data_IF_015769991871
#
_entry.id   IF_015769991871
#
_cell.length_a   1.000
_cell.length_b   1.000
_cell.length_c   1.000
_cell.angle_alpha   90.00
_cell.angle_beta   90.00
_cell.angle_gamma   90.00
#
_symmetry.space_group_name_H-M   'P 1'
#
loop_
_entity.id
_entity.type
_entity.pdbx_description
1 polymer ?
#
# COMPACT_ATOMS: atom_id res chain seq x y z
N UNK A 1 -2.13 24.02 4.01
CA UNK A 1 -2.07 25.44 4.50
C UNK A 1 -1.31 26.69 4.10
N UNK A 2 -2.33 27.61 3.19
CA UNK A 2 -1.83 28.60 3.01
C UNK A 2 -1.08 29.70 4.26
N UNK A 3 -0.11 30.33 3.38
CA UNK A 3 0.22 31.56 4.57
C UNK A 3 -0.26 32.40 5.53
N UNK A 4 -1.53 32.38 4.53
CA UNK A 4 -2.61 33.27 5.95
C UNK A 4 -3.01 32.06 6.80
N UNK A 5 -3.32 31.10 6.42
CA UNK A 5 -3.76 29.76 7.25
C UNK A 5 -2.47 29.78 8.69
N UNK A 6 -1.44 30.17 7.98
CA UNK A 6 -0.18 29.89 9.22
C UNK A 6 0.04 30.90 9.88
N UNK A 7 -0.07 32.12 9.07
CA UNK A 7 -0.35 33.10 10.58
C UNK A 7 -1.56 33.24 11.34
N UNK A 8 -2.66 32.54 10.99
CA UNK A 8 -3.92 32.67 12.23
C UNK A 8 -3.46 31.54 12.96
N UNK A 9 -3.12 30.57 12.67
CA UNK A 9 -2.93 29.36 13.49
C UNK A 9 -1.61 29.89 14.62
N UNK A 10 -0.88 30.42 13.91
CA UNK A 10 0.36 31.28 14.92
C UNK A 10 -0.23 32.45 16.01
N UNK A 11 -0.99 33.05 15.20
CA UNK A 11 -1.99 34.03 16.20
C UNK A 11 -2.23 33.10 17.69
N UNK A 12 -3.43 31.83 17.29
CA UNK A 12 -4.02 30.97 17.91
C UNK A 12 -3.08 30.38 18.70
N UNK A 13 -2.28 29.96 18.31
CA UNK A 13 -0.84 29.55 19.05
C UNK A 13 -0.47 30.74 20.36
N UNK A 14 -0.30 31.78 19.83
CA UNK A 14 0.05 33.01 20.48
C UNK A 14 -1.00 33.28 21.69
N UNK A 15 -2.57 33.08 21.88
CA UNK A 15 -3.32 32.91 22.97
C UNK A 15 -3.67 32.07 23.59
N UNK A 16 -3.43 30.88 22.83
CA UNK A 16 -3.77 29.58 23.58
C UNK A 16 -2.76 28.86 23.18
N UNK A 17 -1.50 28.81 23.85
CA UNK A 17 -0.23 27.87 23.90
C UNK A 17 -0.30 26.46 23.87
N UNK A 18 -1.42 25.79 24.54
CA UNK A 18 -1.62 23.96 25.00
C UNK A 18 -2.45 23.61 23.53
N UNK A 19 -2.83 24.58 22.54
CA UNK A 19 -3.21 23.97 21.36
C UNK A 19 -2.01 23.43 20.58
N UNK A 20 -0.57 23.81 20.89
CA UNK A 20 0.17 22.70 20.17
C UNK A 20 0.49 21.68 20.73
N UNK A 21 0.50 21.43 21.42
CA UNK A 21 0.39 19.77 22.24
C UNK A 21 -0.49 18.59 21.40
N UNK A 22 -1.95 19.32 20.83
CA UNK A 22 -2.33 18.65 19.95
C UNK A 22 -2.43 18.61 18.64
N UNK A 23 -1.21 19.75 17.85
CA UNK A 23 -1.08 19.37 16.77
C UNK A 23 0.26 18.29 16.61
N UNK A 24 -0.39 17.19 15.85
CA UNK A 24 0.01 15.79 15.39
C UNK A 24 0.34 15.86 13.80
N UNK A 25 0.04 16.76 13.09
CA UNK A 25 0.04 16.85 11.78
C UNK A 25 -0.71 18.05 11.28
N UNK A 26 0.60 18.39 10.27
CA UNK A 26 -0.03 19.57 8.99
C UNK A 26 0.20 19.51 7.66
N UNK A 27 -0.99 19.88 7.40
CA UNK A 27 -0.83 20.22 5.96
C UNK A 27 -0.58 20.84 5.16
N UNK A 28 0.71 20.95 4.52
CA UNK A 28 1.20 22.43 3.87
C UNK A 28 1.38 22.59 2.16
N UNK A 29 2.06 23.75 1.54
CA UNK A 29 1.99 23.17 0.24
C UNK A 29 3.10 23.51 -0.12
N UNK A 30 3.52 23.04 -1.48
CA UNK A 30 5.16 23.67 -2.33
C UNK A 30 5.36 25.40 -2.13
N UNK A 31 3.90 25.82 -2.16
CA UNK A 31 4.35 27.65 -1.91
C UNK A 31 4.69 27.72 -0.83
N UNK A 32 4.89 27.26 0.09
CA UNK A 32 6.11 27.17 1.91
C UNK A 32 7.17 26.49 1.96
N UNK A 33 7.95 26.44 0.65
CA UNK A 33 9.02 25.68 0.05
C UNK A 33 9.77 27.16 -1.04
N UNK A 34 10.81 27.55 -0.47
CA UNK A 34 11.62 28.19 -1.95
C UNK A 34 12.54 27.25 -2.24
N UNK A 35 12.80 27.23 -3.29
CA UNK A 35 13.91 26.36 -4.65
C UNK A 35 15.07 26.49 -3.97
N UNK A 36 15.98 25.56 -4.14
CA UNK A 36 17.13 25.92 -3.35
C UNK A 36 17.74 26.09 -2.02
N UNK A 37 16.18 26.62 -1.30
CA UNK A 37 16.98 27.54 0.10
C UNK A 37 16.42 27.00 0.86
N UNK A 38 15.22 25.86 1.14
CA UNK A 38 14.66 25.59 1.98
C UNK A 38 13.03 25.73 2.49
N UNK A 39 13.19 25.87 3.56
CA UNK A 39 11.51 26.42 4.48
C UNK A 39 11.81 27.99 3.99
N UNK A 40 10.36 28.17 3.56
CA UNK A 40 9.74 29.64 3.76
C UNK A 40 9.42 30.04 5.07
N UNK A 41 9.80 31.68 5.88
CA UNK A 41 10.22 32.04 7.03
C UNK A 41 8.59 31.44 7.85
N UNK A 42 7.25 31.73 7.45
CA UNK A 42 5.87 31.43 8.27
C UNK A 42 6.01 29.77 8.70
N UNK A 43 5.99 28.96 7.61
CA UNK A 43 6.17 27.43 8.22
C UNK A 43 7.25 27.40 8.89
N UNK A 44 8.51 28.05 8.88
CA UNK A 44 9.69 27.62 10.22
C UNK A 44 8.87 28.10 11.47
N UNK A 45 8.77 29.36 11.76
CA UNK A 45 8.27 30.18 12.50
C UNK A 45 7.15 29.49 13.43
N UNK A 46 6.21 28.95 12.23
CA UNK A 46 5.05 28.32 13.29
C UNK A 46 5.81 26.60 13.62
N UNK A 47 6.77 26.06 13.25
CA UNK A 47 6.77 24.68 13.53
C UNK A 47 8.08 25.23 14.63
N UNK A 48 8.78 26.28 14.77
CA UNK A 48 9.32 26.47 15.42
C UNK A 48 8.92 26.70 16.96
N UNK A 49 7.69 27.54 16.80
CA UNK A 49 6.50 27.62 18.32
C UNK A 49 5.86 26.04 18.51
N UNK A 50 5.49 25.73 17.89
CA UNK A 50 5.36 24.19 18.15
C UNK A 50 6.36 23.76 18.88
N UNK A 51 7.50 23.50 18.25
CA UNK A 51 8.52 23.20 18.75
C UNK A 51 9.14 23.71 20.46
N UNK A 52 8.97 24.68 20.87
CA UNK A 52 8.93 25.62 21.89
C UNK A 52 8.14 25.31 22.78
N UNK A 53 7.06 25.00 22.42
CA UNK A 53 5.45 24.84 23.14
C UNK A 53 5.75 23.26 23.12
N UNK A 54 5.93 22.96 22.68
CA UNK A 54 6.11 20.83 22.32
C UNK A 54 7.04 20.30 21.47
N UNK A 55 8.49 20.50 22.65
CA UNK A 55 9.85 19.82 22.55
C UNK A 55 9.68 18.27 21.87
N UNK A 56 9.07 17.94 22.25
CA UNK A 56 8.83 15.98 22.53
C UNK A 56 7.48 15.60 21.56
N UNK A 57 6.93 16.77 20.90
CA UNK A 57 6.10 16.27 20.45
C UNK A 57 6.47 15.53 18.76
N UNK A 58 5.65 14.63 18.37
CA UNK A 58 5.90 14.30 16.97
C UNK A 58 5.34 14.81 15.59
N UNK A 59 5.62 14.95 15.05
CA UNK A 59 4.62 15.80 13.61
C UNK A 59 4.63 14.95 12.15
N UNK A 60 3.77 14.83 11.94
CA UNK A 60 3.23 14.43 10.53
C UNK A 60 3.29 16.19 9.38
N UNK A 61 4.43 16.06 8.75
CA UNK A 61 4.32 17.28 7.68
C UNK A 61 3.74 16.01 6.41
N UNK A 62 2.56 16.87 5.91
CA UNK A 62 2.20 16.40 4.45
C UNK A 62 2.30 17.95 3.72
N UNK A 63 3.07 17.50 2.44
CA UNK A 63 3.12 18.24 1.41
C UNK A 63 2.32 18.57 0.30
N UNK A 64 1.61 19.11 -0.30
CA UNK A 64 0.81 18.87 -1.46
C UNK A 64 1.22 20.10 -2.72
N UNK A 65 0.77 20.36 -4.41
CA UNK A 65 1.09 20.88 -4.11
C UNK A 65 0.18 22.46 -4.26
N UNK A 66 0.62 23.67 -4.69
CA UNK A 66 -0.91 24.35 -4.91
C UNK A 66 -1.81 24.58 -6.19
N UNK A 67 -2.55 24.91 -5.94
CA UNK A 67 -3.18 25.14 -7.12
C UNK A 67 -2.85 26.19 -8.23
N UNK A 68 -1.80 26.82 -8.13
CA UNK A 68 -1.31 27.75 -8.54
C UNK A 68 -0.06 27.42 -9.05
N UNK A 69 0.32 26.95 -8.84
CA UNK A 69 1.98 26.44 -9.25
C UNK A 69 2.31 25.86 -10.98
N UNK A 70 1.25 26.40 -11.51
CA UNK A 70 1.77 26.23 -13.07
C UNK A 70 2.14 28.18 -13.59
N UNK A 71 2.15 28.82 -12.16
CA UNK A 71 2.69 30.24 -12.62
C UNK A 71 4.22 30.05 -12.02
N UNK A 72 5.46 30.17 -13.06
CA UNK A 72 6.12 30.24 -12.23
C UNK A 72 6.69 31.17 -10.64
N UNK A 73 7.65 30.44 -10.21
CA UNK A 73 7.19 31.36 -8.80
C UNK A 73 8.39 32.76 -9.00
N UNK A 74 8.10 33.52 -8.37
CA UNK A 74 8.75 34.62 -7.97
C UNK A 74 10.04 33.86 -7.20
N UNK A 75 11.35 33.99 -7.52
CA UNK A 75 12.27 33.68 -7.28
C UNK A 75 13.36 34.43 -6.52
N UNK A 76 12.55 35.98 -6.07
CA UNK A 76 13.29 36.98 -5.55
C UNK A 76 13.00 37.06 -4.25
N UNK A 77 12.49 36.54 -3.72
CA UNK A 77 11.59 36.26 -2.03
C UNK A 77 13.22 35.69 -1.12
N UNK A 78 12.98 36.83 -0.45
CA UNK A 78 14.21 37.00 0.30
C UNK A 78 13.74 36.29 1.85
N UNK A 79 13.02 35.36 1.56
CA UNK A 79 12.01 35.31 2.87
C UNK A 79 12.56 33.83 2.98
N UNK A 80 13.41 33.26 3.33
CA UNK A 80 14.23 31.94 3.81
C UNK A 80 14.74 31.85 5.11
N UNK A 81 15.18 30.73 5.89
CA UNK A 81 15.41 30.66 6.96
C UNK A 81 16.98 30.02 6.55
N UNK A 82 17.82 30.74 7.25
CA UNK A 82 19.36 30.09 8.21
C UNK A 82 19.29 28.44 8.54
N UNK A 83 20.41 28.00 7.75
CA UNK A 83 20.26 26.18 7.70
C UNK A 83 20.09 25.58 9.08
N UNK A 84 20.91 26.41 10.36
CA UNK A 84 20.64 26.24 11.79
C UNK A 84 19.24 26.37 12.18
N UNK A 85 18.88 27.12 11.76
CA UNK A 85 17.03 27.18 12.38
C UNK A 85 16.22 26.79 11.31
N UNK A 86 16.67 26.15 10.32
CA UNK A 86 15.62 24.85 9.47
C UNK A 86 15.95 23.63 9.81
N UNK A 87 17.15 23.11 10.62
CA UNK A 87 17.43 22.58 11.57
C UNK A 87 16.54 21.98 12.87
N UNK A 88 16.53 23.27 13.31
CA UNK A 88 15.66 23.40 14.87
C UNK A 88 14.30 23.33 14.42
N UNK A 89 13.72 23.71 13.49
CA UNK A 89 12.51 23.82 13.10
C UNK A 89 11.79 22.19 12.32
N UNK A 90 13.00 21.83 11.98
CA UNK A 90 12.50 20.43 11.40
C UNK A 90 12.69 19.28 12.11
N UNK A 91 13.35 19.43 13.42
CA UNK A 91 13.82 18.29 14.29
C UNK A 91 12.42 17.62 14.79
N UNK A 92 11.22 18.79 15.10
CA UNK A 92 10.16 18.06 15.82
C UNK A 92 9.34 17.11 14.44
N UNK A 93 9.71 17.01 13.60
CA UNK A 93 9.09 16.23 12.37
C UNK A 93 9.41 14.98 12.41
N UNK A 94 9.09 13.70 12.50
CA UNK A 94 9.09 12.56 12.32
C UNK A 94 8.38 11.55 11.36
N UNK A 95 7.13 12.14 9.99
CA UNK A 95 6.85 11.73 9.36
C UNK A 95 6.97 13.49 8.18
N UNK A 96 7.54 12.48 7.00
CA UNK A 96 7.17 13.22 5.52
C UNK A 96 6.62 13.02 5.04
N UNK A 97 5.29 13.71 4.39
CA UNK A 97 4.33 13.00 2.85
C UNK A 97 4.41 14.12 1.94
N UNK A 98 5.58 13.80 0.84
CA UNK A 98 5.22 14.22 -0.39
C UNK A 98 4.16 14.04 -1.44
N UNK A 99 3.25 14.32 -1.91
CA UNK A 99 2.10 14.19 -2.71
C UNK A 99 2.03 15.10 -3.46
N UNK A 100 2.38 14.66 -4.74
CA UNK A 100 2.04 15.26 -6.15
C UNK A 100 3.33 16.55 -6.53
N UNK A 101 4.48 16.69 -5.87
CA UNK A 101 5.21 17.18 -5.48
C UNK A 101 6.35 16.99 -6.58
N UNK A 102 6.38 17.98 -7.64
CA UNK A 102 7.04 17.69 -8.65
C UNK A 102 8.77 18.75 -8.57
N UNK A 103 8.93 19.42 -7.50
CA UNK A 103 10.44 19.45 -7.27
C UNK A 103 9.82 20.10 -5.49
N UNK A 104 10.97 19.48 -4.75
CA UNK A 104 10.71 19.22 -3.54
C UNK A 104 12.49 19.95 -3.24
N UNK A 105 12.40 20.91 -2.27
CA UNK A 105 13.99 21.18 -2.01
C UNK A 105 14.81 20.16 -1.27
N UNK A 106 15.53 19.32 -2.39
CA UNK A 106 16.43 18.15 -1.69
C UNK A 106 17.26 18.25 -0.62
N UNK A 107 17.78 19.54 -0.10
CA UNK A 107 18.43 20.51 1.02
C UNK A 107 17.72 19.90 2.03
N UNK A 108 16.45 20.14 2.11
CA UNK A 108 15.60 19.78 3.85
C UNK A 108 15.69 18.68 3.89
N UNK A 109 15.57 17.67 2.91
CA UNK A 109 16.26 16.26 3.23
C UNK A 109 17.03 15.78 4.37
N UNK A 110 18.43 16.78 4.05
CA UNK A 110 19.49 16.42 5.11
C UNK A 110 18.77 17.10 6.40
N UNK A 111 18.32 17.83 6.41
CA UNK A 111 18.14 18.48 8.08
C UNK A 111 16.69 17.79 8.86
N UNK A 112 15.98 17.08 8.14
CA UNK A 112 15.39 16.08 8.79
C UNK A 112 16.04 14.75 9.53
N UNK A 113 16.42 15.01 10.51
CA UNK A 113 17.00 13.76 11.23
C UNK A 113 16.28 12.74 12.10
N UNK A 114 15.07 13.39 12.62
CA UNK A 114 14.55 12.54 13.28
C UNK A 114 13.33 11.95 12.17
N UNK A 115 12.93 12.14 11.08
CA UNK A 115 12.19 11.38 9.98
C UNK A 115 12.19 9.55 10.20
N UNK A 116 11.43 9.37 10.81
CA UNK A 116 11.17 7.69 10.68
C UNK A 116 10.20 7.10 9.42
N UNK A 117 9.14 7.93 9.09
CA UNK A 117 8.69 7.78 8.25
C UNK A 117 8.36 8.14 7.06
N UNK A 118 8.76 8.15 5.72
CA UNK A 118 9.06 8.88 4.74
C UNK A 118 7.89 8.25 3.15
N UNK A 119 7.11 8.96 3.04
CA UNK A 119 6.11 9.01 2.18
C UNK A 119 5.92 9.84 0.75
N UNK A 120 6.52 9.24 -0.44
CA UNK A 120 6.69 9.65 -1.71
C UNK A 120 5.45 9.10 -2.82
N UNK A 121 4.37 10.44 -2.70
CA UNK A 121 2.96 9.70 -4.01
C UNK A 121 3.48 10.67 -4.70
N UNK A 122 3.63 10.54 -6.10
CA UNK A 122 3.82 11.27 -7.14
C UNK A 122 4.85 12.53 -7.68
N UNK A 123 6.06 12.06 -6.91
CA UNK A 123 7.17 12.46 -7.35
C UNK A 123 7.84 12.91 -8.51
N UNK A 124 8.42 13.56 -8.92
CA UNK A 124 9.26 13.92 -9.91
C UNK A 124 10.42 14.29 -9.31
N UNK A 125 11.84 13.27 -8.95
CA UNK A 125 12.86 13.73 -8.95
C UNK A 125 13.42 14.76 -9.82
N UNK A 126 13.78 16.06 -9.23
CA UNK A 126 14.72 17.08 -10.26
C UNK A 126 16.00 16.38 -10.93
N UNK A 127 16.34 16.32 -12.28
CA UNK A 127 17.57 15.28 -12.67
C UNK A 127 18.87 15.66 -11.68
N UNK A 128 18.69 16.51 -11.55
CA UNK A 128 20.00 17.06 -10.23
C UNK A 128 20.00 16.04 -9.08
N UNK A 129 19.10 15.59 -9.37
CA UNK A 129 19.10 13.77 -8.41
C UNK A 129 19.73 12.87 -9.13
N UNK A 130 19.83 12.65 -10.19
CA UNK A 130 20.40 11.97 -11.17
C UNK A 130 21.54 12.23 -10.71
N UNK A 131 22.30 13.68 -9.99
CA UNK A 131 23.54 13.39 -9.47
C UNK A 131 23.62 12.97 -8.00
N UNK A 132 22.87 12.16 -7.34
CA UNK A 132 22.74 11.83 -5.90
C UNK A 132 23.19 10.12 -6.16
N UNK A 133 24.18 9.90 -7.18
CA UNK A 133 24.72 8.83 -7.12
C UNK A 133 25.94 8.91 -7.01
N UNK A 134 26.48 10.14 -6.76
CA UNK A 134 27.54 10.81 -6.29
C UNK A 134 27.71 9.94 -4.63
N UNK A 135 28.42 9.62 -4.26
CA UNK A 135 28.96 9.04 -2.80
C UNK A 135 28.67 10.57 -1.78
N UNK A 136 29.24 11.40 -2.33
CA UNK A 136 29.10 13.06 -1.32
C UNK A 136 27.74 13.18 -0.99
N UNK A 137 26.36 12.69 -1.75
CA UNK A 137 25.35 13.29 -1.71
C UNK A 137 24.64 12.06 -0.79
N UNK A 138 24.93 10.92 -1.02
CA UNK A 138 24.60 9.87 0.16
C UNK A 138 25.63 9.79 1.67
N UNK A 139 26.87 10.68 1.56
CA UNK A 139 26.92 10.97 2.71
C UNK A 139 26.70 12.61 3.46
N UNK A 140 25.79 12.83 2.82
CA UNK A 140 25.32 14.24 3.42
C UNK A 140 23.37 13.58 3.49
N UNK A 141 22.75 12.71 2.94
CA UNK A 141 21.65 12.10 3.29
C UNK A 141 22.11 11.27 4.36
N UNK A 142 23.39 10.67 5.18
CA UNK A 142 23.19 9.84 6.39
C UNK A 142 23.04 10.15 7.15
N UNK A 143 22.49 11.25 7.59
CA UNK A 143 21.80 11.45 8.84
C UNK A 143 19.75 10.99 8.33
N UNK A 144 19.37 11.11 7.54
CA UNK A 144 17.82 10.69 7.08
C UNK A 144 17.74 9.07 6.68
N UNK A 145 18.96 8.83 6.03
CA UNK A 145 18.95 7.21 5.53
C UNK A 145 18.78 6.37 7.12
N UNK A 146 19.76 7.21 8.45
CA UNK A 146 20.02 6.27 9.46
C UNK A 146 18.34 6.19 10.41
N UNK A 147 17.66 7.23 10.23
CA UNK A 147 16.64 7.29 11.22
C UNK A 147 15.26 6.35 10.53
N UNK A 148 15.46 6.30 9.28
CA UNK A 148 13.84 6.19 8.57
C UNK A 148 13.78 4.65 8.62
N UNK A 149 12.20 3.83 9.38
CA UNK A 149 12.23 2.71 9.37
C UNK A 149 11.16 2.67 8.43
N UNK A 150 10.20 3.31 7.97
CA UNK A 150 9.26 3.14 7.60
C UNK A 150 9.41 4.00 5.59
N UNK A 151 9.47 3.50 4.86
CA UNK A 151 9.70 3.60 3.18
C UNK A 151 8.60 3.58 2.55
N UNK A 152 7.66 4.17 2.40
CA UNK A 152 6.52 4.58 0.74
C UNK A 152 6.96 5.12 -0.26
N UNK A 153 7.02 4.62 -1.52
CA UNK A 153 7.05 4.56 -2.57
C UNK A 153 6.19 4.71 -4.03
N UNK A 154 5.45 5.69 -4.35
CA UNK A 154 3.88 5.37 -5.26
C UNK A 154 4.33 6.17 -6.09
N UNK A 155 4.51 5.72 -7.19
CA UNK A 155 4.86 6.64 -8.72
C UNK A 155 3.21 6.23 -9.11
N UNK A 156 2.97 7.29 -10.19
CA UNK A 156 1.96 6.75 -11.69
C UNK A 156 2.66 6.83 -13.15
N UNK A 157 2.39 5.67 -13.60
CA UNK A 157 2.75 4.97 -14.42
C UNK A 157 2.73 6.11 -16.02
N UNK A 158 1.70 7.38 -16.12
CA UNK A 158 1.52 8.59 -16.82
C UNK A 158 3.00 9.25 -16.69
N UNK A 159 3.94 9.10 -15.62
CA UNK A 159 5.37 9.94 -15.74
C UNK A 159 6.21 8.53 -16.24
N UNK A 160 6.03 7.86 -17.57
CA UNK A 160 6.50 6.78 -18.10
C UNK A 160 8.19 6.21 -17.76
N UNK A 161 8.76 7.49 -17.63
CA UNK A 161 10.52 7.31 -17.73
C UNK A 161 11.07 7.88 -16.61
N UNK A 162 10.50 7.67 -15.19
CA UNK A 162 11.13 8.08 -13.95
C UNK A 162 11.11 7.09 -13.42
N UNK A 163 12.64 7.12 -12.93
CA UNK A 163 13.73 5.89 -12.37
C UNK A 163 13.62 6.31 -11.03
N UNK A 164 13.52 5.93 -9.82
CA UNK A 164 13.72 6.02 -8.65
C UNK A 164 15.53 5.68 -7.94
N UNK A 165 16.14 6.66 -7.80
CA UNK A 165 17.62 5.74 -6.96
C UNK A 165 17.25 5.44 -5.97
N UNK A 166 18.05 3.71 -6.43
CA UNK A 166 17.41 2.66 -5.36
C UNK A 166 18.49 2.88 -4.26
N UNK A 167 19.74 3.41 -4.37
CA UNK A 167 20.90 3.77 -3.57
C UNK A 167 20.23 3.92 -2.22
N UNK A 168 18.67 5.10 -2.72
CA UNK A 168 18.19 5.38 -1.14
C UNK A 168 17.98 4.52 0.06
N UNK A 169 17.02 3.60 -0.41
CA UNK A 169 16.91 1.98 0.00
C UNK A 169 17.93 1.36 0.49
N UNK A 170 18.82 1.07 -0.42
CA UNK A 170 20.01 0.30 0.12
C UNK A 170 20.80 1.00 1.10
N UNK A 171 20.76 2.46 1.82
CA UNK A 171 21.30 3.45 2.43
C UNK A 171 20.69 3.43 3.99
N UNK A 172 19.41 3.10 3.90
CA UNK A 172 18.64 3.05 5.02
C UNK A 172 18.11 1.80 5.86
N UNK A 173 19.74 1.79 6.62
CA UNK A 173 20.27 0.21 7.27
C UNK A 173 18.58 0.71 8.81
N UNK A 174 18.30 1.47 9.04
CA UNK A 174 17.15 1.26 10.01
C UNK A 174 15.68 1.17 9.28
N UNK A 175 15.65 0.27 8.03
CA UNK A 175 14.23 0.42 7.03
C UNK A 175 13.53 -0.95 7.60
N UNK A 176 12.39 -0.97 8.27
CA UNK A 176 12.15 -2.11 8.63
C UNK A 176 10.94 -2.57 7.47
N UNK A 177 9.80 -1.21 7.35
CA UNK A 177 8.93 -1.23 6.14
C UNK A 177 9.04 -1.02 5.02
N UNK A 178 8.84 -1.34 3.83
CA UNK A 178 8.68 -0.71 2.50
C UNK A 178 7.88 -1.12 2.04
N UNK A 179 7.16 -0.12 1.06
CA UNK A 179 6.13 0.33 0.06
C UNK A 179 6.17 0.67 -1.37
N UNK A 180 6.64 -0.02 -2.55
CA UNK A 180 6.58 0.29 -3.72
C UNK A 180 5.19 -0.42 -4.50
N UNK A 181 4.70 0.83 -5.03
CA UNK A 181 4.20 0.75 -6.13
C UNK A 181 4.12 1.90 -7.26
N UNK A 182 4.18 1.20 -8.08
CA UNK A 182 4.72 1.49 -9.92
C UNK A 182 5.44 1.89 -9.99
N UNK A 183 6.81 1.27 -9.35
CA UNK A 183 8.44 2.11 -8.75
C UNK A 183 9.16 1.14 -10.01
N UNK A 184 10.25 2.08 -10.69
CA UNK A 184 11.49 1.18 -11.49
C UNK A 184 12.26 2.04 -11.02
N UNK A 185 13.79 1.13 -10.92
CA UNK A 185 14.66 1.69 -10.52
C UNK A 185 16.10 2.21 -11.37
N UNK A 186 16.92 3.06 -11.03
CA UNK A 186 17.71 3.36 -11.94
C UNK A 186 18.74 2.45 -12.43
N UNK A 187 19.28 2.66 -13.80
CA UNK A 187 20.18 1.24 -14.21
C UNK A 187 21.91 1.31 -13.64
N UNK A 188 22.51 2.20 -13.02
CA UNK A 188 23.28 2.40 -12.54
C UNK A 188 23.74 1.90 -11.46
N UNK A 189 24.63 0.99 -12.02
CA UNK A 189 25.08 -0.24 -10.82
C UNK A 189 25.48 -0.13 -9.30
N UNK A 190 24.41 -0.32 -8.64
CA UNK A 190 24.24 0.06 -7.14
C UNK A 190 25.12 -1.17 -6.67
N UNK A 191 26.65 -0.51 -6.41
CA UNK A 191 27.40 -1.00 -5.87
C UNK A 191 26.82 -1.72 -4.31
N UNK A 192 26.83 -2.92 -4.43
CA UNK A 192 25.97 -3.41 -2.61
C UNK A 192 26.58 -2.69 -1.54
N UNK A 193 25.39 -1.79 -1.10
CA UNK A 193 25.65 -0.87 -0.06
C UNK A 193 25.38 -2.19 0.64
N UNK A 194 26.47 -2.79 1.77
CA UNK A 194 26.77 -3.74 2.46
C UNK A 194 27.07 -2.95 4.21
N UNK A 195 26.39 -3.81 4.74
CA UNK A 195 25.30 -4.15 4.91
C UNK A 195 23.86 -3.86 4.57
N UNK A 196 22.90 -4.32 3.76
CA UNK A 196 22.02 -4.20 2.78
C UNK A 196 20.58 -3.91 4.52
N UNK A 197 19.61 -3.36 4.33
CA UNK A 197 18.30 -3.06 5.58
C UNK A 197 17.83 -4.47 4.91
N UNK A 198 17.42 -4.43 6.29
CA UNK A 198 16.56 -5.97 6.75
C UNK A 198 15.45 -5.62 6.90
N UNK A 199 14.20 -5.79 6.06
CA UNK A 199 13.54 -5.12 6.14
C UNK A 199 12.20 -6.87 6.55
N UNK A 200 11.64 -6.13 7.68
CA UNK A 200 9.93 -7.48 8.65
C UNK A 200 8.83 -7.26 7.67
N UNK A 201 8.64 -5.83 6.63
CA UNK A 201 7.21 -5.83 5.70
C UNK A 201 8.15 -5.21 4.48
N UNK A 202 7.09 -5.87 3.78
CA UNK A 202 7.28 -5.59 2.08
C UNK A 202 6.02 -5.42 1.16
N UNK A 203 5.52 -4.69 1.31
CA UNK A 203 4.71 -4.30 0.13
C UNK A 203 4.59 -4.11 -1.72
N UNK A 204 4.72 -4.30 -2.30
CA UNK A 204 4.41 -3.86 -3.89
C UNK A 204 2.78 -4.00 -4.68
N UNK A 205 2.65 -3.28 -5.18
CA UNK A 205 2.03 -3.15 -6.21
C UNK A 205 2.79 -2.55 -7.87
N UNK A 206 2.49 -3.30 -8.73
CA UNK A 206 2.42 -2.77 -10.10
C UNK A 206 4.05 -3.03 -10.43
N UNK A 207 4.54 -4.35 -10.32
CA UNK A 207 5.70 -4.37 -10.27
C UNK A 207 5.98 -5.10 -11.10
N UNK A 208 7.38 -5.42 -11.77
CA UNK A 208 7.91 -6.15 -12.99
C UNK A 208 9.09 -6.89 -12.33
N UNK A 209 9.64 -8.13 -13.06
CA UNK A 209 10.63 -8.93 -12.65
C UNK A 209 11.97 -8.47 -12.14
N UNK A 210 12.15 -7.62 -13.09
CA UNK A 210 13.56 -6.76 -13.22
C UNK A 210 13.66 -5.25 -11.92
N UNK A 211 12.77 -5.40 -11.51
CA UNK A 211 12.58 -4.45 -10.27
C UNK A 211 12.89 -5.21 -9.06
N UNK A 212 12.02 -6.64 -9.22
CA UNK A 212 12.13 -7.27 -7.93
C UNK A 212 13.05 -8.09 -7.74
N UNK A 213 14.06 -8.50 -8.80
CA UNK A 213 15.15 -8.83 -8.73
C UNK A 213 16.18 -7.65 -8.29
N UNK A 214 16.04 -6.34 -8.93
CA UNK A 214 17.01 -5.52 -8.73
C UNK A 214 16.91 -5.57 -6.93
N UNK A 215 15.47 -5.13 -6.32
CA UNK A 215 15.52 -4.97 -4.92
C UNK A 215 15.74 -6.46 -4.38
N UNK A 216 15.89 -7.54 -4.48
CA UNK A 216 16.11 -8.78 -3.39
C UNK A 216 17.63 -8.68 -4.12
N UNK A 217 18.46 -8.85 -4.93
CA UNK A 217 19.86 -8.86 -5.47
C UNK A 217 20.63 -7.65 -4.66
N UNK A 218 20.17 -6.55 -4.47
CA UNK A 218 20.90 -5.14 -4.98
C UNK A 218 20.39 -4.47 -3.45
N UNK A 219 19.29 -4.23 -3.07
CA UNK A 219 18.59 -3.04 -2.41
C UNK A 219 18.22 -3.31 -0.78
N UNK A 220 17.69 -4.36 -0.61
CA UNK A 220 17.40 -4.96 0.51
C UNK A 220 17.90 -6.37 1.08
N UNK A 221 17.79 -6.66 2.15
CA UNK A 221 17.94 -8.18 2.59
C UNK A 221 16.25 -8.68 3.43
N UNK A 222 15.66 -9.38 2.52
CA UNK A 222 14.81 -10.50 2.91
C UNK A 222 14.42 -11.78 3.90
N UNK A 223 15.83 -12.26 4.35
CA UNK A 223 16.41 -12.47 5.54
C UNK A 223 15.29 -12.95 7.37
N UNK A 224 14.47 -12.01 7.04
CA UNK A 224 14.18 -11.53 8.27
C UNK A 224 12.48 -10.98 8.44
N UNK A 225 12.24 -11.23 6.40
CA UNK A 225 10.81 -11.02 6.20
C UNK A 225 10.02 -11.51 7.34
N UNK A 226 8.93 -10.56 7.58
CA UNK A 226 7.86 -11.31 8.13
C UNK A 226 6.04 -11.19 7.29
N UNK A 227 6.23 -9.89 6.62
CA UNK A 227 5.11 -10.39 5.88
C UNK A 227 5.04 -9.46 4.84
N UNK A 228 4.78 -10.07 3.98
CA UNK A 228 4.60 -10.08 2.45
C UNK A 228 3.01 -9.39 1.86
N UNK A 229 2.81 -8.67 1.23
CA UNK A 229 1.67 -8.36 0.67
C UNK A 229 2.22 -7.68 -1.21
N UNK A 230 0.85 -8.70 -1.71
CA UNK A 230 1.33 -8.24 -3.27
C UNK A 230 -0.18 -7.06 -3.33
N UNK A 231 -0.36 -6.36 -3.88
CA UNK A 231 -1.12 -5.38 -4.32
C UNK A 231 -1.04 -4.84 -5.90
N UNK A 232 -0.93 -5.75 -6.90
CA UNK A 232 -1.01 -5.72 -8.24
C UNK A 232 -2.14 -5.71 -8.51
N UNK A 233 -2.82 -4.15 -8.65
CA UNK A 233 -4.25 -4.36 -9.09
C UNK A 233 -4.42 -4.27 -10.48
N UNK A 234 -5.56 -5.28 -11.23
CA UNK A 234 -5.72 -4.98 -12.45
C UNK A 234 -5.85 -3.64 -13.54
N UNK A 235 -5.53 -3.26 -13.99
CA UNK A 235 -6.18 -2.05 -14.56
C UNK A 235 -7.44 -2.39 -14.63
N UNK A 236 -8.36 -1.46 -14.80
CA UNK A 236 -9.35 -1.16 -14.76
C UNK A 236 -10.21 -1.95 -16.47
N UNK A 237 -9.72 -1.78 -17.37
CA UNK A 237 -9.75 -1.70 -18.69
C UNK A 237 -9.06 -2.51 -19.69
N UNK A 238 -7.77 -3.30 -19.50
CA UNK A 238 -6.67 -4.40 -20.19
C UNK A 238 -6.89 -5.59 -19.54
N UNK A 239 -6.71 -6.58 -20.69
CA UNK A 239 -6.23 -7.71 -19.66
C UNK A 239 -4.38 -8.10 -19.46
N UNK A 240 -4.06 -8.54 -18.49
CA UNK A 240 -2.80 -8.67 -18.79
C UNK A 240 -2.72 -9.58 -19.87
N UNK A 241 -1.72 -9.38 -20.95
CA UNK A 241 -1.14 -10.00 -22.01
C UNK A 241 -0.48 -11.42 -21.07
N UNK A 242 -0.33 -12.38 -21.79
CA UNK A 242 0.19 -13.65 -21.10
C UNK A 242 1.72 -13.34 -20.81
N UNK A 243 2.42 -12.38 -20.82
CA UNK A 243 3.49 -11.76 -21.15
C UNK A 243 3.77 -11.31 -19.70
N UNK A 244 2.88 -10.11 -19.42
CA UNK A 244 3.09 -9.32 -18.34
C UNK A 244 2.54 -10.43 -17.05
N UNK A 245 1.30 -11.22 -17.07
CA UNK A 245 1.10 -12.06 -15.90
C UNK A 245 2.22 -13.07 -15.82
N UNK A 246 3.18 -13.45 -16.82
CA UNK A 246 4.03 -14.46 -16.42
C UNK A 246 5.21 -13.76 -15.65
N UNK A 247 5.52 -12.83 -16.27
CA UNK A 247 6.51 -11.51 -15.27
C UNK A 247 5.90 -11.01 -14.28
N UNK A 248 4.91 -11.07 -13.75
CA UNK A 248 4.62 -11.21 -12.50
C UNK A 248 4.66 -12.16 -11.84
N UNK A 249 4.46 -13.59 -12.16
CA UNK A 249 4.46 -14.73 -11.71
C UNK A 249 5.79 -15.37 -11.28
N UNK A 250 6.74 -14.63 -12.25
CA UNK A 250 8.10 -15.01 -12.03
C UNK A 250 8.90 -14.33 -10.84
N UNK A 251 8.39 -12.27 -11.07
CA UNK A 251 8.70 -11.80 -9.78
C UNK A 251 8.28 -12.33 -8.65
N UNK A 252 6.77 -12.70 -8.34
CA UNK A 252 6.41 -13.42 -7.48
C UNK A 252 7.34 -14.67 -7.37
N UNK A 253 7.50 -15.48 -7.76
CA UNK A 253 8.34 -16.84 -7.09
C UNK A 253 9.84 -16.64 -7.19
N UNK A 254 10.44 -15.66 -7.67
CA UNK A 254 11.97 -14.60 -7.09
C UNK A 254 11.45 -14.23 -5.67
N UNK A 255 10.73 -13.51 -5.57
CA UNK A 255 10.35 -13.04 -4.29
C UNK A 255 10.18 -13.88 -3.31
N UNK A 256 9.61 -14.99 -3.09
CA UNK A 256 8.96 -15.83 -1.94
C UNK A 256 10.26 -16.72 -2.18
N UNK A 257 10.88 -17.45 -3.18
CA UNK A 257 12.14 -18.06 -3.28
C UNK A 257 13.21 -16.94 -2.17
N UNK A 258 13.40 -15.57 -2.38
CA UNK A 258 14.12 -15.13 -1.27
C UNK A 258 13.65 -14.82 0.41
N UNK A 259 12.32 -15.14 0.39
CA UNK A 259 11.61 -14.90 1.46
C UNK A 259 11.40 -16.23 2.13
N UNK A 260 11.31 -17.09 1.84
CA UNK A 260 10.81 -18.37 2.60
C UNK A 260 11.23 -18.87 3.61
N UNK A 261 12.28 -18.76 4.09
CA UNK A 261 13.15 -18.96 5.54
C UNK A 261 12.49 -17.98 6.53
N UNK A 262 12.01 -17.07 6.42
CA UNK A 262 11.15 -16.61 7.97
C UNK A 262 10.24 -15.85 7.80
N UNK A 263 9.39 -15.96 5.97
CA UNK A 263 8.13 -15.61 6.12
C UNK A 263 6.96 -16.46 6.73
N UNK A 264 6.22 -15.27 7.50
CA UNK A 264 5.06 -15.81 8.76
C UNK A 264 3.43 -15.25 7.74
N UNK A 265 3.61 -14.20 7.47
CA UNK A 265 2.36 -13.57 6.52
C UNK A 265 2.51 -12.86 5.37
N UNK A 266 1.62 -14.17 4.64
CA UNK A 266 1.66 -13.92 3.28
C UNK A 266 0.24 -13.21 2.45
N UNK A 267 -0.05 -12.05 1.42
CA UNK A 267 -0.93 -11.67 1.11
C UNK A 267 -0.91 -11.61 -0.49
N UNK A 268 -1.70 -12.08 -1.15
CA UNK A 268 -1.51 -12.49 -2.21
C UNK A 268 -2.80 -11.62 -2.89
N UNK A 269 -2.34 -10.89 -3.98
CA UNK A 269 -3.66 -9.93 -5.34
C UNK A 269 -3.81 -10.76 -5.89
N UNK A 270 -4.98 -11.75 -6.58
CA UNK A 270 -5.23 -12.44 -7.54
C UNK A 270 -5.74 -11.23 -8.86
N UNK A 271 -5.08 -11.12 -9.82
CA UNK A 271 -5.91 -10.72 -11.27
C UNK A 271 -5.64 -12.16 -12.19
N UNK A 272 -7.13 -11.94 -12.52
CA UNK A 272 -6.89 -13.01 -13.09
C UNK A 272 -6.85 -12.65 -14.51
N UNK A 273 -6.16 -13.62 -15.25
CA UNK A 273 -5.64 -13.18 -16.62
C UNK A 273 -6.30 -14.28 -17.64
N UNK A 274 -6.51 -13.89 -18.55
CA UNK A 274 -7.59 -14.24 -19.51
C UNK A 274 -7.12 -15.69 -20.38
N UNK A 275 -5.92 -15.82 -20.62
CA UNK A 275 -5.25 -16.91 -21.31
C UNK A 275 -5.07 -18.09 -20.55
N UNK A 276 -5.66 -19.33 -20.63
CA UNK A 276 -5.82 -20.33 -20.00
C UNK A 276 -6.46 -20.69 -18.89
N UNK A 277 -7.14 -22.68 -19.16
CA UNK A 277 -7.90 -22.89 -18.12
C UNK A 277 -6.91 -23.55 -17.00
N UNK A 278 -5.60 -24.13 -17.04
CA UNK A 278 -4.73 -24.40 -16.24
C UNK A 278 -3.54 -23.59 -16.08
N UNK A 279 -3.25 -22.92 -15.48
CA UNK A 279 -2.78 -22.28 -14.84
C UNK A 279 -1.57 -22.33 -13.76
N UNK A 280 -0.43 -23.50 -13.56
CA UNK A 280 0.40 -23.80 -12.38
C UNK A 280 0.27 -22.85 -11.37
N UNK A 281 0.51 -23.29 -9.96
CA UNK A 281 0.67 -22.72 -8.93
C UNK A 281 2.06 -21.81 -9.04
N UNK A 282 1.86 -20.67 -8.42
CA UNK A 282 2.38 -19.20 -8.41
C UNK A 282 3.93 -19.98 -7.92
N UNK A 283 3.79 -20.51 -6.85
CA UNK A 283 5.03 -21.22 -5.73
C UNK A 283 4.31 -22.26 -5.30
N UNK A 284 5.13 -22.82 -4.77
CA UNK A 284 4.69 -24.14 -3.99
C UNK A 284 4.67 -23.98 -2.46
N UNK A 285 3.43 -23.44 -2.03
CA UNK A 285 3.49 -23.11 -0.47
C UNK A 285 4.11 -24.02 0.86
N UNK A 286 3.76 -25.33 -0.01
CA UNK A 286 4.74 -26.24 1.25
C UNK A 286 6.56 -25.38 1.66
N UNK A 287 7.06 -25.06 0.72
CA UNK A 287 8.35 -24.61 0.87
C UNK A 287 8.72 -23.74 1.87
N UNK A 288 7.75 -22.92 2.33
CA UNK A 288 7.50 -21.65 3.54
C UNK A 288 7.54 -22.84 4.49
N UNK A 289 8.41 -22.66 5.55
CA UNK A 289 7.79 -23.51 6.86
C UNK A 289 7.42 -22.76 7.94
N UNK A 290 7.33 -21.44 7.98
CA UNK A 290 6.85 -20.18 8.88
C UNK A 290 5.86 -20.02 8.65
N UNK A 291 5.18 -20.31 7.42
CA UNK A 291 3.59 -19.41 6.94
C UNK A 291 2.79 -19.77 7.95
N UNK A 292 2.26 -18.76 8.59
CA UNK A 292 1.25 -19.07 9.80
C UNK A 292 -0.72 -18.13 9.00
N UNK A 293 -0.34 -17.25 8.50
CA UNK A 293 -1.23 -16.41 8.02
C UNK A 293 -1.40 -16.75 6.34
N UNK A 294 -2.29 -16.93 5.37
CA UNK A 294 -2.34 -16.70 3.92
C UNK A 294 -3.53 -16.05 3.59
N UNK A 295 -3.80 -14.66 3.17
CA UNK A 295 -4.04 -14.11 2.50
C UNK A 295 -4.40 -14.66 0.70
N UNK A 296 -5.41 -14.51 0.75
CA UNK A 296 -6.08 -14.36 -0.90
C UNK A 296 -6.76 -13.00 -1.03
N UNK A 297 -6.67 -11.82 -1.78
CA UNK A 297 -8.07 -11.03 -2.26
C UNK A 297 -8.07 -11.42 -4.16
N UNK A 298 -9.37 -11.51 -4.40
CA UNK A 298 -9.74 -12.01 -5.51
C UNK A 298 -10.05 -11.01 -6.52
N UNK A 299 -9.91 -10.38 -7.30
CA UNK A 299 -10.63 -9.26 -8.05
C UNK A 299 -11.72 -10.16 -9.16
N UNK A 300 -12.82 -9.67 -9.04
CA UNK A 300 -13.88 -10.36 -10.24
C UNK A 300 -14.31 -8.89 -10.96
N UNK A 301 -13.20 -8.72 -11.94
CA UNK A 301 -13.62 -7.55 -12.54
C UNK A 301 -14.75 -7.70 -13.56
N UNK A 302 -14.43 -8.78 -14.30
CA UNK A 302 -15.18 -9.36 -15.47
C UNK A 302 -15.65 -10.95 -15.36
N UNK A 303 -16.85 -10.95 -16.26
CA UNK A 303 -17.70 -12.81 -16.20
C UNK A 303 -16.69 -13.71 -16.24
N UNK A 304 -15.60 -13.03 -17.03
CA UNK A 304 -14.44 -14.92 -17.01
C UNK A 304 -14.00 -15.43 -15.72
N UNK A 305 -13.62 -14.01 -15.21
CA UNK A 305 -12.52 -14.23 -13.66
C UNK A 305 -13.80 -14.81 -12.46
N UNK A 306 -14.93 -14.93 -12.59
CA UNK A 306 -15.57 -15.71 -11.73
C UNK A 306 -15.50 -17.09 -12.28
N UNK A 307 -14.77 -17.88 -13.14
CA UNK A 307 -14.63 -19.20 -13.57
C UNK A 307 -13.41 -19.67 -13.03
N UNK A 308 -12.53 -18.62 -13.32
CA UNK A 308 -11.05 -19.08 -12.84
C UNK A 308 -10.29 -18.53 -11.65
N UNK A 309 -11.46 -17.52 -10.78
CA UNK A 309 -10.65 -17.09 -9.26
C UNK A 309 -10.96 -18.39 -8.67
N UNK A 310 -11.79 -19.32 -8.39
CA UNK A 310 -11.86 -20.35 -8.09
C UNK A 310 -10.30 -21.59 -7.93
N UNK A 311 -10.35 -21.67 -9.35
CA UNK A 311 -9.58 -22.31 -9.89
C UNK A 311 -7.68 -21.99 -9.63
N UNK A 312 -7.74 -20.90 -10.02
CA UNK A 312 -6.25 -20.21 -9.61
C UNK A 312 -6.24 -20.90 -7.82
N UNK A 313 -7.24 -20.21 -6.74
CA UNK A 313 -7.02 -20.18 -5.15
C UNK A 313 -7.14 -21.95 -5.24
N UNK A 314 -8.05 -22.96 -5.39
CA UNK A 314 -7.63 -24.32 -5.18
C UNK A 314 -5.87 -24.80 -5.89
N UNK A 315 -5.36 -23.94 -6.83
CA UNK A 315 -4.28 -24.68 -7.26
C UNK A 315 -3.23 -24.33 -6.19
N UNK A 316 -3.52 -23.27 -5.67
CA UNK A 316 -2.36 -22.62 -4.77
C UNK A 316 -2.22 -23.06 -3.95
N UNK A 317 -3.81 -23.78 -3.02
CA UNK A 317 -4.39 -23.93 -1.33
C UNK A 317 -3.81 -25.91 -1.75
N UNK A 318 -3.62 -26.44 -3.05
CA UNK A 318 -2.90 -27.72 -3.54
C UNK A 318 -1.62 -28.04 -3.04
N UNK A 319 -0.85 -26.79 -2.82
CA UNK A 319 0.96 -26.49 -2.72
C UNK A 319 0.76 -26.74 -1.07
N UNK A 320 -0.09 -26.27 -0.33
CA UNK A 320 0.13 -26.42 0.76
C UNK A 320 0.03 -27.69 1.60
N UNK A 321 0.98 -28.31 2.64
CA UNK A 321 0.83 -29.74 2.80
C UNK A 321 0.10 -29.26 4.28
N UNK A 322 -1.13 -29.94 4.17
CA UNK A 322 -2.18 -29.97 5.50
C UNK A 322 -1.49 -30.47 6.96
N UNK A 323 -0.39 -31.44 6.26
CA UNK A 323 0.20 -32.51 7.64
C UNK A 323 1.04 -32.16 7.89
N UNK A 324 2.23 -30.86 7.36
CA UNK A 324 3.00 -30.16 8.41
C UNK A 324 2.58 -29.02 8.51
N UNK A 325 2.15 -28.20 7.76
CA UNK A 325 1.24 -26.66 7.75
C UNK A 325 0.46 -26.94 8.96
N UNK A 326 0.34 -25.64 9.59
CA UNK A 326 -0.96 -24.67 10.49
C UNK A 326 -1.14 -23.38 9.82
N UNK A 327 -1.95 -23.46 9.17
CA UNK A 327 -2.49 -21.86 8.29
C UNK A 327 -3.35 -21.22 8.64
N UNK A 328 -3.62 -20.05 8.93
CA UNK A 328 -4.78 -19.40 9.30
C UNK A 328 -4.83 -18.76 8.01
N UNK A 329 -6.23 -19.14 6.94
CA UNK A 329 -6.85 -18.47 5.70
C UNK A 329 -7.92 -17.32 5.65
N UNK A 330 -7.11 -16.51 5.06
CA UNK A 330 -8.08 -15.02 4.60
C UNK A 330 -8.25 -14.87 3.59
N UNK A 331 -9.24 -15.47 2.65
CA UNK A 331 -9.97 -14.71 1.59
C UNK A 331 -11.31 -13.85 1.46
N UNK A 332 -10.51 -12.60 0.31
CA UNK A 332 -11.46 -11.77 0.03
C UNK A 332 -11.67 -11.99 -1.32
N UNK A 333 -13.69 -11.58 -2.11
CA UNK A 333 -13.46 -11.44 -3.05
C UNK A 333 -14.14 -10.13 -2.87
N UNK A 334 -13.34 -9.04 -4.52
CA UNK A 334 -13.83 -7.88 -4.86
C UNK A 334 -14.56 -7.96 -6.10
N UNK A 335 -15.94 -8.06 -6.29
CA UNK A 335 -16.67 -8.44 -7.32
C UNK A 335 -17.27 -6.98 -8.10
N UNK A 336 -16.90 -6.65 -9.16
CA UNK A 336 -17.53 -5.54 -10.10
C UNK A 336 -19.09 -5.84 -9.95
N UNK A 337 -19.85 -5.18 -10.10
CA UNK A 337 -21.10 -5.37 -10.21
C UNK A 337 -21.55 -3.98 -11.38
N UNK A 338 -22.45 -4.73 -12.12
CA UNK A 338 -22.65 -3.85 -13.32
C UNK A 338 -24.44 -2.96 -12.63
N UNK A 339 -24.53 -1.72 -13.14
CA UNK A 339 -25.37 -1.10 -12.63
C UNK A 339 -27.00 -1.10 -13.62
N UNK A 340 -27.38 -1.65 -12.85
CA UNK A 340 -28.86 -2.27 -13.58
C UNK A 340 -29.98 -0.78 -14.13
N UNK A 341 -30.30 -0.35 -12.83
CA UNK A 341 -30.80 1.27 -12.57
C UNK A 341 -30.68 2.09 -11.64
N UNK A 342 -31.36 3.08 -12.18
CA UNK A 342 -31.24 4.00 -10.31
C UNK A 342 -32.96 4.50 -10.12
N UNK A 343 -33.20 4.41 -9.23
CA UNK A 343 -34.55 4.37 -8.67
C UNK A 343 -35.21 5.73 -8.49
N UNK A 344 -36.02 6.44 -7.97
CA UNK A 344 -36.57 7.53 -8.45
C UNK A 344 -36.18 8.11 -6.64
N UNK A 345 -34.95 7.70 -5.56
CA UNK A 345 -34.72 7.90 -4.98
C UNK A 345 -32.83 8.27 -5.26
N UNK A 346 -33.11 7.89 -6.13
CA UNK A 346 -31.06 8.01 -6.42
C UNK A 346 -30.75 6.72 -6.13
N UNK A 347 -31.34 5.63 -5.81
CA UNK A 347 -30.54 4.86 -5.00
C UNK A 347 -30.02 3.87 -6.23
N UNK A 348 -28.49 3.16 -6.32
CA UNK A 348 -28.18 2.50 -7.53
C UNK A 348 -28.51 1.12 -7.24
N UNK A 349 -29.59 0.31 -7.99
CA UNK A 349 -29.68 -1.15 -8.14
C UNK A 349 -28.36 -2.03 -9.04
N UNK A 350 -27.98 -3.16 -8.55
CA UNK A 350 -27.35 -3.59 -8.88
C UNK A 350 -27.09 -5.16 -9.55
N UNK A 351 -27.02 -5.59 -10.42
CA UNK A 351 -27.03 -6.85 -10.83
C UNK A 351 -26.21 -7.77 -10.35
N UNK A 352 -26.72 -8.96 -9.36
CA UNK A 352 -26.82 -10.20 -8.77
C UNK A 352 -26.58 -11.42 -9.41
N UNK A 353 -26.49 -11.34 -11.05
CA UNK A 353 -26.53 -12.49 -11.63
C UNK A 353 -25.50 -13.18 -11.58
N UNK A 354 -24.02 -12.63 -11.58
CA UNK A 354 -22.96 -12.83 -11.79
C UNK A 354 -22.38 -13.49 -10.44
N UNK A 355 -22.96 -13.41 -8.69
CA UNK A 355 -22.44 -13.73 -8.06
C UNK A 355 -22.75 -15.47 -7.78
N UNK A 356 -23.97 -16.01 -8.23
CA UNK A 356 -24.14 -17.47 -8.70
C UNK A 356 -23.13 -17.80 -9.50
N UNK A 357 -22.53 -17.04 -10.44
CA UNK A 357 -21.47 -17.72 -11.53
C UNK A 357 -19.96 -17.43 -10.56
N UNK A 358 -19.33 -17.09 -9.79
CA UNK A 358 -18.67 -17.12 -8.87
C UNK A 358 -18.70 -18.60 -8.18
N UNK A 359 -19.89 -19.13 -7.73
CA UNK A 359 -20.50 -19.81 -7.01
C UNK A 359 -20.26 -21.39 -7.47
N UNK A 360 -20.57 -21.53 -8.67
CA UNK A 360 -21.12 -22.88 -9.13
C UNK A 360 -19.86 -23.82 -9.70
N UNK A 361 -18.46 -23.27 -9.49
CA UNK A 361 -17.25 -24.06 -9.86
C UNK A 361 -17.14 -24.72 -8.99
N UNK A 362 -16.86 -26.36 -9.63
CA UNK A 362 -16.54 -27.22 -9.01
C UNK A 362 -15.34 -27.06 -8.24
N UNK A 363 -14.32 -26.45 -8.33
CA UNK A 363 -13.25 -26.43 -7.65
C UNK A 363 -13.49 -25.51 -6.10
N UNK A 364 -14.49 -25.23 -5.59
CA UNK A 364 -14.91 -25.30 -4.64
C UNK A 364 -15.60 -26.53 -3.70
N UNK A 365 -15.38 -27.36 -4.49
CA UNK A 365 -15.59 -28.66 -3.13
C UNK A 365 -14.21 -29.20 -2.92
N UNK A 366 -13.41 -28.81 -3.78
CA UNK A 366 -11.64 -29.50 -3.79
C UNK A 366 -11.41 -28.17 -2.33
N UNK A 367 -11.30 -26.77 -2.41
CA UNK A 367 -11.00 -25.68 -1.36
C UNK A 367 -11.63 -26.22 -0.29
N UNK A 368 -13.12 -26.31 -0.34
CA UNK A 368 -13.82 -26.87 0.77
C UNK A 368 -13.03 -28.08 1.70
N UNK A 369 -12.64 -29.13 1.15
CA UNK A 369 -12.12 -30.59 1.86
C UNK A 369 -10.76 -29.82 2.31
N UNK A 370 -9.54 -28.77 1.54
CA UNK A 370 -8.81 -28.54 2.15
C UNK A 370 -8.56 -27.79 3.27
N UNK A 371 -9.96 -26.64 3.09
CA UNK A 371 -10.17 -25.55 4.67
C UNK A 371 -10.52 -26.90 5.48
N UNK A 372 -11.43 -28.07 5.90
CA UNK A 372 -11.84 -28.69 6.49
C UNK A 372 -10.23 -29.79 7.04
N UNK A 373 -9.71 -29.89 5.84
CA UNK A 373 -8.57 -30.36 7.04
C UNK A 373 -7.28 -29.57 7.77
N UNK A 374 -7.05 -28.26 7.16
CA UNK A 374 -6.73 -26.95 8.14
C UNK A 374 -7.18 -26.66 9.35
N UNK A 375 -8.28 -26.58 9.24
CA UNK A 375 -9.21 -26.34 10.32
C UNK A 375 -9.18 -27.47 11.50
N UNK A 376 -9.20 -28.95 10.93
CA UNK A 376 -8.81 -29.76 12.27
C UNK A 376 -7.92 -29.63 13.31
N UNK A 377 -6.67 -28.86 12.64
CA UNK A 377 -5.29 -28.80 12.94
C UNK A 377 -5.32 -27.21 13.34
N UNK A 378 -5.99 -26.09 13.55
CA UNK A 378 -5.68 -25.20 13.78
C UNK A 378 -6.27 -24.84 15.69
N UNK A 379 -5.52 -24.04 15.74
CA UNK A 379 -6.22 -23.61 17.43
C UNK A 379 -7.16 -21.85 17.33
N UNK A 380 -7.10 -21.93 16.36
CA UNK A 380 -7.84 -20.53 16.81
C UNK A 380 -8.75 -20.71 14.90
N UNK A 381 -9.36 -19.27 14.68
CA UNK A 381 -10.20 -19.34 13.63
C UNK A 381 -9.53 -18.94 12.22
N UNK A 382 -9.33 -20.61 11.42
CA UNK A 382 -8.49 -21.05 10.50
C UNK A 382 -9.18 -20.49 9.04
N UNK A 383 -10.10 -19.41 9.19
CA UNK A 383 -10.74 -19.08 8.02
C UNK A 383 -11.61 -17.68 7.98
N UNK A 384 -11.59 -16.76 7.77
CA UNK A 384 -11.87 -15.79 7.09
C UNK A 384 -12.16 -15.65 5.59
N UNK A 385 -13.63 -15.23 5.70
CA UNK A 385 -14.25 -15.04 4.43
C UNK A 385 -15.11 -13.34 4.32
N UNK A 386 -14.25 -12.69 3.41
CA UNK A 386 -15.34 -11.13 2.87
C UNK A 386 -15.45 -11.24 1.56
N UNK A 387 -16.73 -10.58 1.28
CA UNK A 387 -17.12 -10.08 -0.07
C UNK A 387 -17.60 -8.85 -0.09
N UNK A 388 -16.82 -7.88 -1.41
CA UNK A 388 -16.82 -6.57 -1.39
C UNK A 388 -17.25 -6.56 -2.71
N UNK A 389 -18.33 -5.15 -2.88
CA UNK A 389 -19.15 -4.89 -3.96
C UNK A 389 -18.51 -3.92 -4.51
N UNK A 390 -17.73 -3.37 -5.54
CA UNK A 390 -17.31 -2.87 -6.29
C UNK A 390 -18.42 -1.98 -7.77
N UNK A 391 -18.76 -1.01 -7.77
CA UNK A 391 -19.44 -0.60 -8.84
C UNK A 391 -18.72 0.25 -9.62
N UNK A 392 -18.99 -0.40 -11.05
CA UNK A 392 -17.90 0.41 -11.95
C UNK A 392 -18.47 1.82 -12.13
N UNK A 393 -19.15 2.82 -11.76
CA UNK A 393 -19.94 3.94 -12.00
C UNK A 393 -18.98 4.83 -11.20
N UNK A 394 -18.71 4.36 -10.18
CA UNK A 394 -17.91 4.83 -8.96
C UNK A 394 -17.44 6.24 -9.08
N UNK A 395 -16.95 6.71 -9.84
CA UNK A 395 -16.33 8.09 -10.64
C UNK A 395 -17.82 8.88 -10.91
N UNK A 396 -18.87 8.94 -10.83
CA UNK A 396 -19.77 9.70 -11.16
C UNK A 396 -20.78 9.81 -10.24
N UNK A 397 -21.10 8.57 -9.83
CA UNK A 397 -21.84 8.59 -8.07
C UNK A 397 -21.66 8.99 -7.31
N UNK A 398 -22.07 10.42 -6.88
CA UNK A 398 -22.08 10.98 -5.57
C UNK A 398 -22.23 10.60 -4.05
N UNK A 399 -22.93 8.71 -4.54
CA UNK A 399 -23.12 8.44 -3.13
C UNK A 399 -22.10 7.38 -2.67
N UNK A 400 -21.59 7.89 -1.32
CA UNK A 400 -20.27 7.32 -0.66
C UNK A 400 -21.41 5.82 0.44
N UNK A 401 -22.18 5.53 0.19
CA UNK A 401 -22.69 4.18 0.74
C UNK A 401 -24.05 4.12 -0.07
N UNK A 402 -23.49 2.68 -0.87
CA UNK A 402 -24.27 1.79 -1.15
C UNK A 402 -24.32 0.53 -0.54
N UNK A 403 -25.45 -0.10 -0.17
CA UNK A 403 -25.73 -0.79 0.94
C UNK A 403 -25.23 -1.27 2.21
N UNK A 404 -25.33 -0.11 2.84
CA UNK A 404 -26.26 -0.31 4.43
C UNK A 404 -26.56 1.14 4.88
N UNK A 405 -27.86 0.85 5.65
CA UNK A 405 -28.74 0.15 5.56
C UNK A 405 -29.98 -0.18 4.31
N UNK A 406 -29.47 -0.88 3.17
CA UNK A 406 -30.54 -0.66 2.08
C UNK A 406 -31.13 -2.28 1.62
N UNK A 407 -32.57 -2.22 0.72
CA UNK A 407 -32.74 -3.48 0.93
C UNK A 407 -31.90 -4.63 -0.30
N UNK A 408 -31.38 -4.05 -0.59
CA UNK A 408 -29.82 -4.14 -1.85
C UNK A 408 -28.78 -5.22 -1.03
N UNK A 409 -28.30 -4.67 0.12
CA UNK A 409 -27.24 -4.97 1.05
C UNK A 409 -27.82 -5.97 1.65
N UNK A 410 -29.25 -6.04 2.01
CA UNK A 410 -29.48 -7.11 3.03
C UNK A 410 -29.85 -8.61 2.00
N UNK A 411 -30.27 -8.37 0.34
CA UNK A 411 -29.88 -9.33 -0.59
C UNK A 411 -29.20 -9.76 -0.56
N UNK A 412 -28.02 -8.81 -0.96
CA UNK A 412 -26.51 -9.31 -0.78
C UNK A 412 -25.74 -10.30 0.31
N UNK A 413 -25.75 -9.75 1.02
CA UNK A 413 -25.31 -10.34 2.58
C UNK A 413 -26.40 -11.82 2.55
N UNK A 414 -27.82 -11.99 2.15
CA UNK A 414 -28.08 -13.40 2.33
C UNK A 414 -28.01 -14.16 1.49
N UNK A 415 -27.55 -13.58 -0.36
CA UNK A 415 -27.30 -14.28 -0.99
C UNK A 415 -25.58 -15.53 -1.06
N UNK A 416 -24.57 -13.93 -0.31
CA UNK A 416 -23.50 -14.59 0.06
C UNK A 416 -23.61 -15.75 1.36
N UNK A 417 -24.31 -15.55 2.52
CA UNK A 417 -24.52 -16.49 3.75
C UNK A 417 -24.83 -17.76 3.30
N UNK A 418 -25.65 -17.45 2.15
CA UNK A 418 -25.95 -18.92 2.12
C UNK A 418 -25.53 -19.56 0.98
N UNK A 419 -25.10 -18.97 0.31
CA UNK A 419 -23.74 -19.86 -0.94
C UNK A 419 -22.75 -20.62 0.41
N UNK A 420 -22.25 -19.68 1.23
CA UNK A 420 -21.00 -19.85 2.00
C UNK A 420 -21.43 -21.44 3.32
N UNK A 421 -22.62 -20.91 3.51
CA UNK A 421 -23.31 -22.04 4.32
C UNK A 421 -23.02 -23.51 3.35
N UNK A 422 -23.78 -23.39 2.24
CA UNK A 422 -23.36 -24.67 1.55
C UNK A 422 -22.65 -24.62 1.03
N UNK A 423 -21.31 -23.68 0.47
CA UNK A 423 -19.91 -24.07 0.04
C UNK A 423 -18.56 -24.06 0.65
N UNK A 424 -18.54 -23.66 1.69
CA UNK A 424 -17.57 -23.24 2.46
C UNK A 424 -17.49 -23.92 4.11
N UNK A 425 -19.14 -23.59 4.71
CA UNK A 425 -19.26 -24.37 6.10
C UNK A 425 -18.89 -25.93 6.06
N UNK A 426 -18.19 -26.73 7.12
CA UNK A 426 -18.25 -27.57 7.34
C UNK A 426 -19.19 -28.23 7.65
N UNK A 427 -19.70 -29.23 7.66
CA UNK A 427 -21.04 -30.45 8.48
C UNK A 427 -20.39 -31.66 9.33
N UNK A 428 -20.15 -31.62 10.62
CA UNK A 428 -20.94 -29.92 11.37
C UNK A 428 -20.32 -28.61 11.20
N UNK A 429 -20.90 -28.15 11.83
CA UNK A 429 -20.44 -26.45 11.87
C UNK A 429 -19.19 -25.88 12.94
N UNK A 430 -18.11 -25.74 12.60
CA UNK A 430 -17.34 -25.45 13.36
C UNK A 430 -17.28 -23.90 14.44
N UNK A 431 -16.99 -24.33 16.08
CA UNK A 431 -17.09 -22.87 16.55
C UNK A 431 -16.42 -21.80 16.29
N UNK A 432 -15.33 -21.55 15.32
CA UNK A 432 -14.65 -21.11 14.69
C UNK A 432 -14.06 -20.48 13.94
N UNK A 433 -15.10 -20.26 13.05
CA UNK A 433 -15.52 -19.68 11.75
C UNK A 433 -15.93 -18.27 11.91
N UNK A 434 -15.31 -17.19 11.27
CA UNK A 434 -15.85 -16.04 11.27
C UNK A 434 -16.31 -15.50 9.96
N UNK A 435 -17.68 -14.80 10.05
CA UNK A 435 -17.73 -14.96 8.57
C UNK A 435 -18.27 -12.98 8.49
N UNK A 436 -17.13 -12.33 8.21
CA UNK A 436 -17.68 -10.51 7.59
C UNK A 436 -18.14 -10.56 6.29
N UNK A 437 -19.20 -10.35 6.21
CA UNK A 437 -20.00 -9.64 4.76
C UNK A 437 -19.55 -8.26 5.17
N UNK A 438 -18.71 -7.19 4.23
CA UNK A 438 -18.75 -5.60 4.71
C UNK A 438 -19.14 -5.05 3.11
N UNK A 439 -19.81 -4.44 2.95
CA UNK A 439 -19.79 -3.51 1.59
C UNK A 439 -19.04 -2.24 1.46
N UNK A 440 -18.15 -2.10 2.34
CA UNK A 440 -17.25 -0.89 2.07
C UNK A 440 -16.33 -1.01 0.76
N UNK A 441 -16.12 0.17 0.26
CA UNK A 441 -15.54 0.08 -0.73
C UNK A 441 -14.03 0.53 -0.63
N UNK A 442 -13.59 0.34 0.65
CA UNK A 442 -11.98 0.30 1.28
C UNK A 442 -12.19 -0.75 1.33
N UNK A 443 -10.37 -1.21 0.65
CA UNK A 443 -9.93 -2.81 1.11
C UNK A 443 -9.50 -2.85 2.72
N UNK A 444 -9.58 -3.54 3.02
CA UNK A 444 -8.82 -3.97 4.53
C UNK A 444 -7.45 -3.44 5.20
N UNK A 445 -7.55 -2.01 4.22
CA UNK A 445 -6.17 -1.55 4.30
C UNK A 445 -6.63 -0.41 5.42
N UNK A 446 -8.08 0.03 5.86
CA UNK A 446 -8.39 1.03 6.73
C UNK A 446 -8.48 0.97 8.14
N UNK A 447 -8.84 -0.63 8.46
CA UNK A 447 -9.24 -1.36 9.59
C UNK A 447 -7.95 -1.67 10.64
N UNK A 448 -6.90 -2.19 9.69
CA UNK A 448 -5.66 -2.73 10.59
C UNK A 448 -4.73 -1.91 11.17
N UNK A 449 -5.02 -0.34 10.54
CA UNK A 449 -4.05 0.47 11.07
C UNK A 449 -4.71 1.51 12.05
N UNK A 450 -5.50 1.19 12.59
CA UNK A 450 -6.45 1.31 13.79
C UNK A 450 -6.20 0.57 14.85
N UNK A 451 -5.50 -0.30 15.10
CA UNK A 451 -5.11 -1.38 16.65
C UNK A 451 -3.83 -2.15 16.66
N UNK A 452 -2.93 -0.92 15.93
CA UNK A 452 -1.19 -0.94 16.18
C UNK A 452 -0.55 0.09 16.90
#
# INVERSE_FOLDING_TARGET
MTSLRINQLIIFLRVNPRLATYISEITTSTQQFVPHQGLDHRLAFLLFRIKQISPHSSLDLEVRPHDTDLVPFDTTSTRFVAPPAQMACLSLVTSLKLVFVGEFPSILLFYLTNVTCLKLKIMDFHPALDTFESPRLVQLATSLCRSITTLSIKNSEENGNQKFPGILIASCHSLERLVLDAVTFTDDMVLSASPRPKITFLELADFRYDMVKTLVDFLVDLSEIYELVDFTEPQDREEFTSKEYNDIVEALRYLLNASKGSLVNLRLLHCVSASSETKPSIFDLSQIPNLTTLGFTVQCVRAVDHIKAAVYLRNNLLTLSPQTQKVDLYLEFVVLMEHVATDSNGVAHLDFSTLPLIFRQSAWSDIKRLMIKFAERATRQPFSFSMHVRNRDYRYCKYKYMMAPTNEGAIFDQIVRQWTTANLLPNPPMPNLDFYCSTYPGLFSDRIYTEL
#
